data_IF_130732949018
#
_entry.id   IF_130732949018
#
_cell.length_a   1.000
_cell.length_b   1.000
_cell.length_c   1.000
_cell.angle_alpha   90.00
_cell.angle_beta   90.00
_cell.angle_gamma   90.00
#
_symmetry.space_group_name_H-M   'P 1'
#
loop_
_entity.id
_entity.type
_entity.pdbx_description
1 polymer ?
#
# COMPACT_ATOMS: atom_id res chain seq x y z
N UNK A 1 -20.81 6.51 -5.14
CA UNK A 1 -19.76 6.08 -4.09
C UNK A 1 -19.28 6.62 -3.05
N UNK A 2 -19.31 6.28 -2.05
CA UNK A 2 -19.40 7.50 -0.84
C UNK A 2 -17.65 7.42 -0.47
N UNK A 3 -16.99 6.24 -0.75
CA UNK A 3 -15.61 5.54 -0.29
C UNK A 3 -14.47 6.85 -0.85
N UNK A 4 -15.22 7.05 -2.24
CA UNK A 4 -14.03 7.42 -3.39
C UNK A 4 -14.04 9.38 -2.46
N UNK A 5 -14.70 9.83 -2.39
CA UNK A 5 -14.51 10.94 -1.40
C UNK A 5 -13.86 11.46 -0.48
N UNK A 6 -13.46 10.23 0.20
CA UNK A 6 -12.40 10.59 1.26
C UNK A 6 -11.38 9.49 1.26
N UNK A 7 -10.86 9.03 0.24
CA UNK A 7 -9.95 7.70 0.01
C UNK A 7 -8.48 8.45 -0.16
N UNK A 8 -7.52 7.90 0.58
CA UNK A 8 -6.05 8.29 0.35
C UNK A 8 -5.74 7.00 -0.39
N UNK A 9 -6.35 6.23 0.14
CA UNK A 9 -5.27 4.56 -0.25
C UNK A 9 -6.16 3.91 -0.73
N UNK A 10 -6.17 3.07 -2.30
CA UNK A 10 -6.80 1.98 -2.21
C UNK A 10 -6.41 0.30 -2.48
N UNK A 11 -7.10 -0.45 -2.40
CA UNK A 11 -6.49 -1.27 -2.09
C UNK A 11 -7.55 -2.22 -2.57
N UNK A 12 -6.98 -3.12 -4.18
CA UNK A 12 -7.83 -3.67 -5.15
C UNK A 12 -8.44 -4.97 -4.83
N UNK A 13 -7.59 -5.74 -3.37
CA UNK A 13 -8.01 -7.16 -3.33
C UNK A 13 -8.04 -7.29 -1.88
N UNK A 14 -8.81 -7.85 -1.37
CA UNK A 14 -8.51 -7.79 0.36
C UNK A 14 -7.56 -8.56 0.81
N UNK A 15 -6.99 -9.61 -0.56
CA UNK A 15 -5.71 -10.42 0.46
C UNK A 15 -4.28 -9.08 -0.53
N UNK A 16 -4.45 -8.16 -1.22
CA UNK A 16 -3.21 -7.43 -1.13
C UNK A 16 -2.29 -6.81 -0.09
N UNK A 17 -0.98 -6.91 0.01
CA UNK A 17 -0.55 -6.50 1.54
C UNK A 17 0.20 -5.30 1.06
N UNK A 18 -0.43 -4.70 -0.23
CA UNK A 18 -0.21 -3.18 -0.38
C UNK A 18 -0.96 -2.26 -0.68
N UNK A 19 -0.99 -1.04 -0.38
CA UNK A 19 -2.22 -0.27 -0.84
C UNK A 19 -1.55 0.70 -1.84
N UNK A 20 -2.28 1.45 -2.73
CA UNK A 20 -2.12 2.29 -3.55
C UNK A 20 -2.59 4.00 -3.63
N UNK A 21 -1.38 4.93 -3.76
CA UNK A 21 -1.93 6.14 -2.75
C UNK A 21 -2.34 6.71 -4.39
N UNK A 22 -3.74 7.68 -3.52
CA UNK A 22 -4.36 8.24 -4.61
C UNK A 22 -4.49 9.60 -4.41
N UNK A 23 -4.03 10.00 -3.42
CA UNK A 23 -3.60 11.09 -3.26
C UNK A 23 -2.26 11.84 -3.97
N UNK A 24 -2.75 13.41 -3.84
CA UNK A 24 -1.42 14.19 -4.07
C UNK A 24 -0.30 13.41 -3.54
N UNK A 25 -0.19 12.91 -2.00
CA UNK A 25 0.79 12.88 -1.17
C UNK A 25 0.66 12.43 0.08
N UNK A 26 1.02 11.26 0.94
CA UNK A 26 1.19 11.00 1.77
C UNK A 26 2.15 11.57 3.19
N UNK A 27 2.16 12.52 3.99
CA UNK A 27 3.23 12.70 4.86
C UNK A 27 3.27 11.66 5.73
N UNK A 28 4.33 11.78 7.03
CA UNK A 28 4.86 10.84 7.47
C UNK A 28 3.73 11.37 8.93
N UNK A 29 3.16 10.15 9.66
CA UNK A 29 2.53 10.12 10.46
C UNK A 29 0.36 10.90 10.77
N UNK A 30 0.36 10.85 9.61
CA UNK A 30 -0.78 11.00 8.38
C UNK A 30 -1.78 9.67 8.94
N UNK A 31 -2.90 10.01 9.30
CA UNK A 31 -3.84 8.92 9.48
C UNK A 31 -4.57 8.88 7.96
N UNK A 32 -5.06 7.95 7.58
CA UNK A 32 -5.00 7.50 5.77
C UNK A 32 -5.89 6.34 5.92
N UNK A 33 -7.36 6.81 5.10
CA UNK A 33 -8.41 6.41 4.85
C UNK A 33 -7.62 5.00 3.69
N UNK A 34 -8.79 4.02 4.04
CA UNK A 34 -7.92 3.01 2.72
C UNK A 34 -9.55 2.50 2.27
N UNK A 35 -9.76 2.15 1.29
CA UNK A 35 -10.98 1.62 0.50
C UNK A 35 -10.13 0.37 -0.52
N UNK A 36 -10.93 -0.68 0.14
CA UNK A 36 -10.87 -2.03 -0.32
C UNK A 36 -11.83 -1.93 -1.80
N UNK A 37 -11.59 -2.23 -2.64
CA UNK A 37 -12.23 -2.33 -3.85
C UNK A 37 -13.31 -3.50 -4.09
N UNK A 38 -12.43 -4.64 -3.56
CA UNK A 38 -13.03 -5.94 -4.03
C UNK A 38 -14.56 -6.10 -3.00
N UNK A 39 -14.55 -5.78 -1.91
CA UNK A 39 -15.82 -5.97 -1.02
C UNK A 39 -16.06 -4.74 -0.87
N UNK A 40 -15.42 -3.37 -1.27
CA UNK A 40 -16.32 -2.13 -0.65
C UNK A 40 -15.81 -1.74 0.60
N UNK A 41 -15.01 -2.42 1.33
CA UNK A 41 -14.69 -2.35 3.15
C UNK A 41 -13.76 -1.28 2.71
N UNK A 42 -13.48 -0.98 4.35
CA UNK A 42 -12.68 0.08 4.87
C UNK A 42 -11.55 -0.07 5.91
N UNK A 43 -10.03 0.11 5.52
CA UNK A 43 -9.89 0.81 6.86
C UNK A 43 -8.63 1.60 7.04
N UNK A 44 -8.11 1.91 8.37
CA UNK A 44 -7.14 3.26 8.38
C UNK A 44 -5.86 2.62 8.48
N UNK A 45 -4.55 3.28 8.09
CA UNK A 45 -3.23 2.93 8.35
C UNK A 45 -2.71 4.58 8.95
N UNK A 46 -1.56 4.47 9.20
CA UNK A 46 -0.90 5.32 9.90
C UNK A 46 0.38 5.44 9.30
N UNK A 47 0.64 6.61 8.11
CA UNK A 47 1.87 6.27 7.66
C UNK A 47 3.29 6.33 8.08
N UNK A 48 4.20 6.15 7.96
CA UNK A 48 5.62 6.36 8.51
C UNK A 48 6.43 7.03 7.88
N UNK A 49 6.10 7.03 6.34
CA UNK A 49 6.93 7.70 5.45
C UNK A 49 5.90 8.44 4.61
N UNK A 50 6.96 9.78 3.38
CA UNK A 50 6.69 10.50 2.80
C UNK A 50 6.19 9.45 1.26
N UNK A 51 5.06 9.85 1.27
CA UNK A 51 4.42 8.76 -0.27
C UNK A 51 3.88 9.62 -1.44
N UNK A 52 4.50 9.85 -2.45
CA UNK A 52 3.67 10.37 -4.15
C UNK A 52 2.60 9.75 -4.02
N UNK A 53 1.78 10.43 -4.96
CA UNK A 53 1.01 9.75 -5.59
C UNK A 53 1.18 8.36 -6.63
N UNK A 54 0.17 7.18 -6.59
CA UNK A 54 0.35 6.42 -7.46
C UNK A 54 1.33 5.05 -6.78
N UNK A 55 2.51 5.81 -5.81
CA UNK A 55 2.98 4.68 -5.01
C UNK A 55 2.72 3.80 -4.18
N UNK A 56 3.25 3.14 -3.66
CA UNK A 56 2.66 2.10 -2.81
C UNK A 56 3.12 2.41 -1.72
N UNK A 57 2.00 2.01 -0.57
CA UNK A 57 2.16 1.76 1.23
C UNK A 57 2.20 0.17 1.58
N UNK A 58 2.96 -0.06 2.61
CA UNK A 58 2.73 -1.10 3.11
C UNK A 58 1.64 -1.64 4.28
N UNK A 59 1.10 -2.95 4.19
CA UNK A 59 -0.14 -2.41 5.03
C UNK A 59 -0.25 -3.24 6.19
N UNK A 60 1.19 -4.33 5.87
CA UNK A 60 1.68 -5.40 7.00
C UNK A 60 3.29 -5.04 7.08
N UNK A 61 3.58 -5.61 8.39
CA UNK A 61 5.04 -5.60 8.39
C UNK A 61 5.67 -6.25 7.37
N UNK A 62 6.71 -6.65 6.74
CA UNK A 62 7.56 -7.63 5.68
C UNK A 62 8.79 -7.36 6.17
N UNK A 63 9.43 -9.21 5.97
CA UNK A 63 10.71 -9.16 6.25
C UNK A 63 11.05 -9.26 4.89
N UNK A 64 12.64 -9.13 4.65
CA UNK A 64 13.24 -10.08 3.55
C UNK A 64 12.95 -10.58 2.79
N UNK A 65 12.87 -11.05 1.33
CA UNK A 65 12.06 -12.21 1.28
C UNK A 65 10.68 -12.59 0.87
N UNK A 66 9.67 -11.78 1.43
CA UNK A 66 8.55 -11.56 1.35
C UNK A 66 7.91 -11.31 0.13
N UNK A 67 7.03 -11.76 -0.55
CA UNK A 67 5.90 -11.56 -1.38
C UNK A 67 4.86 -10.58 -1.42
N UNK A 68 5.46 -9.59 -2.68
CA UNK A 68 4.11 -8.54 -2.63
C UNK A 68 2.94 -8.67 -3.43
N UNK A 69 1.82 -8.85 -3.10
CA UNK A 69 0.81 -8.96 -3.21
C UNK A 69 -0.13 -7.68 -4.18
N UNK A 70 -0.18 -7.91 -5.15
CA UNK A 70 -1.88 -6.80 -5.67
C UNK A 70 -2.09 -7.22 -6.95
N UNK A 71 -3.82 -6.81 -6.60
CA UNK A 71 -4.71 -7.67 -7.22
C UNK A 71 -4.84 -9.65 -7.00
N UNK A 72 -4.28 -9.75 -5.82
CA UNK A 72 -4.15 -11.16 -5.51
C UNK A 72 -3.13 -11.86 -6.49
N UNK A 73 -1.80 -10.84 -7.25
CA UNK A 73 -0.97 -11.43 -7.53
C UNK A 73 0.45 -11.16 -6.73
N UNK A 74 1.35 -12.28 -7.15
CA UNK A 74 2.51 -11.71 -6.81
C UNK A 74 3.32 -11.02 -7.71
N UNK A 75 3.58 -9.61 -7.66
CA UNK A 75 4.27 -8.74 -8.00
C UNK A 75 5.97 -8.29 -8.09
N UNK A 76 6.00 -9.21 -6.99
CA UNK A 76 7.45 -8.96 -7.09
C UNK A 76 8.07 -9.22 -4.88
N UNK A 77 9.52 -9.60 -4.37
CA UNK A 77 9.92 -9.53 -2.85
C UNK A 77 10.23 -8.07 -3.22
N UNK A 78 10.18 -8.64 -1.30
CA UNK A 78 11.13 -7.50 -0.34
C UNK A 78 12.80 -7.79 -0.38
N UNK A 79 13.43 -6.85 -0.61
CA UNK A 79 14.60 -6.91 -0.43
C UNK A 79 15.08 -6.23 0.82
N UNK A 80 14.42 -5.54 1.52
CA UNK A 80 14.66 -5.34 2.61
C UNK A 80 13.49 -4.90 3.42
N UNK A 81 14.23 -5.45 4.76
CA UNK A 81 12.49 -5.09 5.84
C UNK A 81 11.93 -3.83 5.58
N UNK A 82 10.55 -4.06 5.55
CA UNK A 82 9.52 -2.84 5.32
C UNK A 82 8.42 -2.73 6.91
N UNK A 83 8.41 -1.68 7.19
CA UNK A 83 7.26 -1.89 8.40
C UNK A 83 5.83 -1.42 7.92
N UNK A 84 5.11 -2.04 8.26
CA UNK A 84 3.59 -1.37 8.14
C UNK A 84 3.71 0.39 8.54
N UNK A 85 3.00 0.75 7.31
CA UNK A 85 2.93 2.22 6.56
C UNK A 85 4.01 3.20 6.36
N UNK A 86 5.27 2.35 5.36
CA UNK A 86 6.15 2.73 4.86
C UNK A 86 5.79 2.46 3.38
N UNK A 87 6.92 3.51 2.88
CA UNK A 87 6.93 2.98 1.41
C UNK A 87 7.42 1.88 0.69
N UNK A 88 6.35 1.43 -0.25
CA UNK A 88 6.83 0.72 -0.94
C UNK A 88 7.28 0.84 -2.09
N UNK A 89 8.57 0.34 -2.79
CA UNK A 89 8.59 0.83 -4.23
C UNK A 89 9.89 0.31 -4.55
N UNK A 90 10.50 0.58 -5.79
CA UNK A 90 11.74 -0.14 -6.46
C UNK A 90 13.01 -0.41 -5.51
N UNK A 91 12.82 1.01 -4.41
CA UNK A 91 13.69 1.09 -3.62
C UNK A 91 14.31 -0.21 -2.53
N UNK A 92 13.21 -0.80 -2.24
CA UNK A 92 12.73 -2.14 -1.02
C UNK A 92 12.36 -2.95 -1.62
N UNK A 93 11.68 -3.25 -3.21
CA UNK A 93 11.35 -4.29 -3.82
C UNK A 93 11.90 -4.56 -5.24
N UNK A 94 12.04 -5.74 -5.38
CA UNK A 94 13.15 -6.58 -6.72
C UNK A 94 11.59 -6.80 -7.43
N UNK A 95 10.92 -6.57 -8.70
CA UNK A 95 9.58 -6.00 -9.27
C UNK A 95 9.81 -8.02 -9.96
N UNK A 96 8.62 -7.81 -10.31
CA UNK A 96 8.26 -9.29 -11.16
C UNK A 96 7.51 -8.67 -12.64
N UNK A 97 6.70 -8.16 -12.41
CA UNK A 97 6.08 -7.16 -13.07
C UNK A 97 5.68 -6.09 -12.36
N UNK A 98 5.73 -5.07 -12.80
CA UNK A 98 5.06 -3.26 -12.15
C UNK A 98 3.79 -2.94 -12.68
#
# INVERSE_FOLDING_TARGET
>A
MVAMANTDIIIHDEKDNVGVVVIEKITPNQECNCWIMENDGSVTIVSKSEIPLGHKIAMIDFNEGDTILKYGHDIGKVVKPIKKGEHVHVHNVKTKKW
#
